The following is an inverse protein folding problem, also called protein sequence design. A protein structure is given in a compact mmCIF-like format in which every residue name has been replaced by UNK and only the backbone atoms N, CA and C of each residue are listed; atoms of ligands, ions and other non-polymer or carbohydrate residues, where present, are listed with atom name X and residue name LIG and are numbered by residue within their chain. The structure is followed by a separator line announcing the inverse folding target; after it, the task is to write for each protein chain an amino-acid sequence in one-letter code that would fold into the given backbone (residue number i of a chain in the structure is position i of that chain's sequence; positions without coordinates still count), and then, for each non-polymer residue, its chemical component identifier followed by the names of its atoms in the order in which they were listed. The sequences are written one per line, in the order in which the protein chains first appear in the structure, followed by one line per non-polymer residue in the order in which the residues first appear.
data_IF_435605560138
#
_entry.id   IF_435605560138
#
_cell.length_a   1.000
_cell.length_b   1.000
_cell.length_c   1.000
_cell.angle_alpha   90.00
_cell.angle_beta   90.00
_cell.angle_gamma   90.00
#
_symmetry.space_group_name_H-M   'P 1'
#
loop_
_entity.id
_entity.type
_entity.pdbx_description
1 polymer ?
#
# COMPACT_ATOMS: atom_id res chain seq x y z
N UNK A 1 -25.06 -24.67 -24.26
CA UNK A 1 -25.80 -23.67 -23.24
C UNK A 1 -25.11 -22.44 -23.88
N UNK A 2 -25.66 -21.60 -24.80
CA UNK A 2 -25.39 -20.16 -25.19
C UNK A 2 -24.41 -19.33 -23.61
N UNK A 3 -23.04 -19.17 -24.32
CA UNK A 3 -22.41 -18.12 -23.70
C UNK A 3 -23.06 -16.62 -23.28
N UNK A 4 -23.99 -16.29 -22.58
CA UNK A 4 -24.67 -15.22 -22.01
C UNK A 4 -23.16 -14.49 -21.68
N UNK A 5 -22.85 -13.32 -22.68
CA UNK A 5 -22.32 -12.30 -23.09
C UNK A 5 -21.92 -11.52 -21.47
N UNK A 6 -20.79 -11.81 -20.33
CA UNK A 6 -21.25 -10.70 -19.46
C UNK A 6 -20.83 -9.31 -19.56
N UNK A 7 -21.68 -8.64 -19.61
CA UNK A 7 -21.78 -7.16 -19.73
C UNK A 7 -20.96 -6.49 -18.71
N UNK A 8 -19.64 -5.70 -19.47
CA UNK A 8 -18.51 -5.48 -19.17
C UNK A 8 -18.75 -4.27 -18.07
N UNK A 9 -19.24 -4.14 -17.59
CA UNK A 9 -19.66 -3.20 -16.22
C UNK A 9 -19.00 -3.14 -14.99
N UNK A 10 -18.06 -2.41 -14.51
CA UNK A 10 -17.18 -2.82 -13.36
C UNK A 10 -18.16 -1.14 -12.47
N UNK A 11 -18.15 -1.67 -11.01
CA UNK A 11 -17.90 -0.28 -9.89
C UNK A 11 -16.49 -0.39 -9.05
N UNK A 12 -16.09 0.60 -8.74
CA UNK A 12 -14.99 0.73 -8.34
C UNK A 12 -15.30 1.57 -6.93
N UNK A 13 -15.12 1.01 -5.00
CA UNK A 13 -15.68 1.51 -4.20
C UNK A 13 -14.31 1.88 -3.68
N UNK A 14 -13.98 3.34 -3.40
CA UNK A 14 -12.86 4.36 -3.27
C UNK A 14 -11.70 4.90 -4.31
N UNK A 15 -11.65 6.42 -4.63
CA UNK A 15 -10.62 6.74 -5.37
C UNK A 15 -9.21 7.17 -4.73
N UNK A 16 -8.72 6.52 -3.65
CA UNK A 16 -7.46 6.01 -3.97
C UNK A 16 -6.40 6.06 -4.58
N UNK A 17 -4.84 5.30 -4.58
CA UNK A 17 -4.03 4.62 -6.02
C UNK A 17 -4.61 3.56 -6.29
N UNK A 18 -5.10 2.96 -5.35
CA UNK A 18 -5.79 1.36 -5.85
C UNK A 18 -6.76 1.50 -6.64
N UNK A 19 -7.85 2.13 -6.04
CA UNK A 19 -9.22 2.27 -6.89
C UNK A 19 -9.03 3.30 -8.36
N UNK A 20 -8.28 4.58 -8.27
CA UNK A 20 -8.04 4.88 -9.24
C UNK A 20 -7.40 3.87 -10.81
N UNK A 21 -5.96 3.02 -10.08
CA UNK A 21 -5.22 2.22 -10.74
C UNK A 21 -6.05 1.21 -11.07
N UNK A 22 -7.18 0.41 -10.46
CA UNK A 22 -7.82 -0.48 -11.05
C UNK A 22 -9.02 0.35 -12.01
N UNK A 23 -9.82 1.49 -11.95
CA UNK A 23 -10.33 1.48 -12.76
C UNK A 23 -9.91 2.24 -14.12
N UNK A 24 -8.71 2.91 -14.19
CA UNK A 24 -8.05 2.96 -15.37
C UNK A 24 -7.93 1.63 -16.00
N UNK A 25 -7.34 0.83 -15.31
CA UNK A 25 -6.82 -0.39 -15.77
C UNK A 25 -8.15 -1.13 -16.99
N UNK A 26 -9.02 -1.14 -15.77
CA UNK A 26 -10.63 -1.34 -16.70
C UNK A 26 -10.96 -0.78 -17.38
N UNK A 27 -10.83 0.77 -17.52
CA UNK A 27 -11.46 1.44 -18.94
C UNK A 27 -10.51 0.78 -20.13
N UNK A 28 -8.92 0.60 -19.63
CA UNK A 28 -8.31 0.56 -20.76
C UNK A 28 -8.62 -0.75 -21.81
N UNK A 29 -9.39 -1.84 -20.85
CA UNK A 29 -9.64 -2.93 -21.32
C UNK A 29 -11.21 -2.81 -21.91
N UNK A 30 -11.81 -1.56 -22.03
CA UNK A 30 -12.76 -1.65 -22.60
C UNK A 30 -14.34 -1.51 -21.53
N UNK A 31 -13.95 -1.64 -19.97
CA UNK A 31 -15.18 -1.43 -19.61
C UNK A 31 -15.64 -0.58 -18.99
N UNK A 32 -17.18 -0.46 -18.79
CA UNK A 32 -17.63 0.84 -18.36
C UNK A 32 -17.38 0.80 -16.97
N UNK A 33 -16.66 1.86 -16.28
CA UNK A 33 -16.36 2.18 -15.16
C UNK A 33 -17.11 3.20 -14.23
N UNK A 34 -17.58 2.85 -13.26
CA UNK A 34 -18.24 3.71 -12.32
C UNK A 34 -17.40 3.60 -11.04
N UNK A 35 -16.83 4.57 -10.56
CA UNK A 35 -16.04 4.79 -9.65
C UNK A 35 -16.76 5.69 -8.39
N UNK A 36 -16.57 5.27 -7.30
CA UNK A 36 -17.11 6.11 -5.70
C UNK A 36 -16.20 6.71 -5.01
N UNK A 37 -16.45 7.51 -4.46
CA UNK A 37 -15.06 8.05 -3.10
C UNK A 37 -14.49 9.59 -3.63
N UNK A 38 -14.26 9.98 -2.58
CA UNK A 38 -13.05 10.85 -2.57
C UNK A 38 -11.76 10.86 -2.92
N UNK A 39 -11.02 11.57 -3.79
CA UNK A 39 -9.65 11.44 -3.23
C UNK A 39 -8.76 11.79 -2.15
N UNK A 40 -7.93 11.23 -1.72
CA UNK A 40 -7.09 11.98 -0.53
C UNK A 40 -6.91 13.74 -0.53
N UNK A 41 -7.12 14.18 0.42
CA UNK A 41 -6.91 15.34 0.96
C UNK A 41 -5.21 15.81 1.15
N UNK A 42 -5.33 17.09 1.01
CA UNK A 42 -3.93 17.47 1.42
C UNK A 42 -3.00 17.49 2.67
N UNK A 43 -1.63 17.35 2.47
CA UNK A 43 -0.66 17.05 3.80
C UNK A 43 0.18 15.89 3.80
N UNK A 44 -0.37 14.95 3.03
CA UNK A 44 0.81 13.69 2.95
C UNK A 44 1.45 13.70 1.71
N UNK A 45 2.77 12.86 2.00
CA UNK A 45 3.19 12.23 0.97
C UNK A 45 2.96 11.09 0.68
N UNK A 46 3.63 10.74 -0.79
CA UNK A 46 3.97 9.10 -0.70
C UNK A 46 5.36 9.02 -1.34
N UNK A 47 5.77 8.15 -0.53
CA UNK A 47 7.14 7.45 -1.53
C UNK A 47 6.96 6.07 -1.94
N UNK A 48 7.57 6.92 -3.97
CA UNK A 48 7.05 5.69 -4.80
C UNK A 48 8.93 5.24 -4.81
N UNK A 49 8.95 3.89 -4.47
CA UNK A 49 10.11 2.95 -5.14
C UNK A 49 10.10 2.85 -6.77
N UNK A 50 11.49 2.20 -6.95
CA UNK A 50 11.60 1.99 -8.25
C UNK A 50 10.61 0.83 -8.87
N UNK A 51 10.14 0.07 -8.10
CA UNK A 51 9.08 -0.68 -8.76
C UNK A 51 7.60 -0.61 -8.64
N UNK A 52 7.27 0.33 -7.45
CA UNK A 52 6.13 0.92 -7.75
C UNK A 52 5.87 2.15 -9.05
N UNK A 53 6.99 2.99 -9.23
CA UNK A 53 7.09 3.85 -10.41
C UNK A 53 6.97 3.16 -11.78
N UNK A 54 7.96 2.31 -12.07
CA UNK A 54 7.51 1.40 -13.28
C UNK A 54 5.90 0.72 -13.26
N UNK A 55 5.33 0.58 -12.17
CA UNK A 55 3.93 0.09 -12.47
C UNK A 55 3.08 1.27 -12.61
N UNK A 56 3.97 2.31 -11.97
CA UNK A 56 2.48 3.33 -12.44
C UNK A 56 2.58 3.98 -13.71
N UNK A 57 4.03 4.10 -13.82
CA UNK A 57 3.96 4.78 -15.60
C UNK A 57 3.22 3.46 -16.47
N UNK A 58 3.62 2.52 -16.51
CA UNK A 58 2.75 1.36 -17.37
C UNK A 58 1.30 1.73 -17.10
N UNK A 59 0.72 1.90 -16.01
CA UNK A 59 -0.92 2.36 -15.65
C UNK A 59 -1.33 3.42 -16.57
N UNK A 60 -0.36 4.45 -16.28
CA UNK A 60 -0.69 6.01 -16.43
C UNK A 60 -0.09 6.16 -17.62
N UNK A 61 1.19 6.35 -17.81
CA UNK A 61 2.11 6.51 -18.86
C UNK A 61 2.76 7.44 -17.90
N UNK A 62 4.10 7.85 -18.29
CA UNK A 62 5.54 9.06 -18.13
C UNK A 62 5.07 10.35 -17.30
N UNK A 63 3.98 10.72 -17.96
CA UNK A 63 3.42 11.52 -18.28
C UNK A 63 2.57 12.54 -16.87
N UNK A 64 2.24 11.20 -16.05
CA UNK A 64 1.21 11.39 -15.14
C UNK A 64 2.41 12.14 -13.85
N UNK A 65 3.81 11.56 -13.67
CA UNK A 65 4.28 12.21 -12.77
C UNK A 65 5.08 13.43 -13.10
N UNK A 66 5.06 13.60 -14.07
CA UNK A 66 6.11 14.94 -15.18
C UNK A 66 5.57 16.21 -14.52
N UNK A 67 4.30 16.47 -13.76
CA UNK A 67 3.61 17.53 -12.99
C UNK A 67 3.15 17.69 -11.85
N UNK A 68 3.73 16.88 -11.33
CA UNK A 68 2.83 16.42 -9.92
C UNK A 68 4.62 17.27 -8.91
N UNK A 69 4.68 17.57 -8.28
CA UNK A 69 5.68 18.15 -7.27
C UNK A 69 6.39 16.92 -6.87
N UNK A 70 7.68 16.85 -6.85
CA UNK A 70 8.36 16.02 -6.17
C UNK A 70 9.68 15.73 -5.82
N UNK A 71 10.02 15.23 -5.24
CA UNK A 71 11.92 15.11 -4.35
C UNK A 71 12.31 14.09 -4.67
N UNK A 72 13.56 13.83 -5.61
CA UNK A 72 14.10 12.65 -5.94
C UNK A 72 15.55 12.17 -4.33
N UNK A 73 15.02 11.23 -3.91
CA UNK A 73 15.75 10.79 -3.39
C UNK A 73 17.21 9.17 -3.65
N UNK A 74 18.00 9.74 -3.75
CA UNK A 74 19.07 8.91 -4.51
C UNK A 74 19.66 7.96 -3.66
N UNK A 75 19.22 7.69 -2.16
CA UNK A 75 19.77 6.63 -1.15
C UNK A 75 18.95 6.59 -0.04
N UNK A 76 19.01 5.06 0.61
CA UNK A 76 18.26 5.21 1.95
C UNK A 76 19.64 4.90 2.73
N UNK A 77 19.49 5.73 4.12
CA UNK A 77 20.59 5.76 5.15
C UNK A 77 19.49 5.28 6.37
N UNK A 78 20.29 3.56 6.75
CA UNK A 78 19.43 3.10 7.33
C UNK A 78 20.54 2.80 8.82
N UNK A 79 19.71 2.70 10.13
CA UNK A 79 20.08 2.97 11.48
C UNK A 79 19.24 1.99 12.17
N UNK A 80 19.85 0.52 11.57
CA UNK A 80 18.53 -0.51 12.73
C UNK A 80 19.36 -1.30 13.64
N UNK A 81 20.53 -1.78 13.53
CA UNK A 81 21.35 -2.68 14.34
C UNK A 81 22.21 -1.78 15.81
N UNK A 82 22.90 -0.58 14.94
CA UNK A 82 24.04 0.16 16.04
C UNK A 82 23.81 1.59 15.14
N UNK A 83 24.42 2.26 15.61
CA UNK A 83 24.84 3.52 15.20
C UNK A 83 25.53 4.32 13.77
N UNK A 84 25.73 2.88 13.21
CA UNK A 84 26.83 3.18 12.03
C UNK A 84 25.51 3.22 10.70
N UNK A 85 25.21 4.24 10.30
CA UNK A 85 23.90 4.17 8.95
C UNK A 85 24.85 3.37 7.83
N UNK A 86 23.77 2.22 7.35
CA UNK A 86 24.35 1.80 6.33
C UNK A 86 23.38 2.46 5.43
N UNK A 87 24.02 3.15 3.66
CA UNK A 87 24.00 3.30 2.84
C UNK A 87 23.02 2.51 2.05
N UNK A 88 22.28 2.35 1.19
CA UNK A 88 21.83 1.75 0.18
C UNK A 88 21.54 2.63 -1.28
N UNK A 89 22.21 2.45 -2.43
CA UNK A 89 21.24 3.07 -3.77
C UNK A 89 20.48 2.60 -3.77
N UNK A 90 19.13 3.24 -3.79
CA UNK A 90 17.53 2.77 -4.18
C UNK A 90 16.69 4.62 -4.49
N UNK A 91 16.81 4.52 -5.59
CA UNK A 91 16.00 5.75 -5.90
C UNK A 91 14.61 5.73 -5.04
N UNK A 92 13.97 6.89 -4.82
CA UNK A 92 12.86 6.80 -4.29
C UNK A 92 12.34 8.59 -4.78
N UNK A 93 11.46 8.20 -5.05
CA UNK A 93 10.21 9.59 -5.74
C UNK A 93 9.42 9.90 -4.23
N UNK A 94 9.52 11.14 -3.58
CA UNK A 94 8.79 11.39 -2.48
C UNK A 94 7.65 12.33 -3.70
N UNK A 95 6.66 12.10 -3.46
CA UNK A 95 5.57 13.48 -4.27
C UNK A 95 4.23 13.76 -3.42
N UNK A 96 4.20 14.78 -3.57
CA UNK A 96 2.40 15.21 -2.66
C UNK A 96 1.05 14.65 -3.41
N UNK A 97 0.59 13.74 -1.86
CA UNK A 97 -0.62 12.47 -2.49
C UNK A 97 -1.87 13.43 -3.17
N UNK A 98 -2.06 14.74 -2.76
CA UNK A 98 -3.01 14.95 -2.94
C UNK A 98 -3.19 15.46 -4.84
N UNK A 99 -1.85 16.20 -5.15
CA UNK A 99 -1.51 16.33 -6.51
C UNK A 99 -1.88 15.18 -7.45
N UNK A 100 -0.97 14.49 -7.02
CA UNK A 100 -1.06 13.06 -7.41
C UNK A 100 -2.40 12.58 -7.72
N UNK A 101 -3.17 12.21 -6.69
CA UNK A 101 -4.72 12.00 -6.89
C UNK A 101 -5.44 12.83 -7.63
N UNK A 102 -5.19 14.27 -7.93
CA UNK A 102 -5.64 15.22 -8.51
C UNK A 102 -5.39 14.79 -10.29
N UNK A 103 -4.27 14.33 -10.15
CA UNK A 103 -3.89 14.14 -11.56
C UNK A 103 -4.59 12.71 -11.94
N UNK A 104 -4.67 11.80 -11.13
CA UNK A 104 -4.84 10.56 -11.40
C UNK A 104 -6.70 10.58 -11.99
N UNK A 105 -7.22 11.08 -10.99
CA UNK A 105 -8.64 11.70 -11.29
C UNK A 105 -8.80 12.32 -12.65
N UNK A 106 -7.76 13.59 -13.29
CA UNK A 106 -8.34 14.02 -14.34
C UNK A 106 -8.21 13.01 -15.70
N UNK A 107 -7.12 12.05 -15.74
CA UNK A 107 -6.73 11.31 -16.03
C UNK A 107 -7.72 9.83 -16.13
N UNK A 108 -8.29 9.60 -15.08
CA UNK A 108 -9.66 8.64 -14.89
C UNK A 108 -10.59 9.35 -15.87
N UNK A 109 -10.81 10.84 -15.74
CA UNK A 109 -12.17 11.62 -16.50
C UNK A 109 -12.07 11.65 -18.15
N UNK A 110 -10.64 11.73 -18.49
CA UNK A 110 -10.58 11.90 -19.53
C UNK A 110 -10.62 10.01 -20.24
N UNK A 111 -10.40 9.26 -19.32
CA UNK A 111 -10.64 7.68 -19.63
C UNK A 111 -12.06 7.95 -19.55
N UNK A 112 -12.90 8.30 -19.62
CA UNK A 112 -14.17 8.17 -18.84
C UNK A 112 -14.48 7.37 -18.18
N UNK A 113 -13.92 7.62 -17.04
CA UNK A 113 -14.34 6.63 -15.91
C UNK A 113 -15.78 7.61 -15.35
N UNK A 114 -16.61 7.05 -14.72
CA UNK A 114 -17.50 7.94 -14.41
C UNK A 114 -17.42 8.26 -12.43
N UNK A 115 -17.47 9.37 -12.53
CA UNK A 115 -17.43 8.97 -11.14
C UNK A 115 -19.16 9.39 -10.11
N UNK A 116 -19.33 8.91 -9.66
CA UNK A 116 -20.69 8.53 -9.02
C UNK A 116 -20.63 8.91 -7.42
N UNK A 117 -21.61 9.40 -7.57
CA UNK A 117 -22.30 9.92 -5.67
C UNK A 117 -23.16 8.55 -5.36
N UNK A 118 -23.37 8.20 -5.71
CA UNK A 118 -24.70 7.23 -5.40
C UNK A 118 -24.06 5.85 -6.02
N UNK A 119 -24.99 4.64 -5.29
CA UNK A 119 -25.22 3.11 -5.76
C UNK A 119 -25.37 3.18 -7.43
N UNK A 120 -23.73 2.57 -8.28
CA UNK A 120 -24.43 2.37 -9.54
C UNK A 120 -25.46 1.42 -9.80
N UNK A 121 -26.04 1.27 -11.34
CA UNK A 121 -26.76 0.03 -11.93
C UNK A 121 -26.02 -1.21 -11.17
N UNK A 122 -26.83 -2.31 -11.12
CA UNK A 122 -25.65 -3.72 -10.50
C UNK A 122 -24.49 -4.22 -11.90
N UNK A 123 -23.26 -3.86 -11.02
CA UNK A 123 -22.60 -4.27 -12.29
C UNK A 123 -21.88 -5.71 -11.98
N UNK A 124 -21.65 -6.38 -13.52
CA UNK A 124 -20.84 -7.71 -13.14
C UNK A 124 -19.23 -8.11 -12.45
N UNK A 125 -18.71 -6.96 -12.38
CA UNK A 125 -17.45 -6.98 -11.53
C UNK A 125 -17.85 -5.38 -10.57
N UNK A 126 -17.01 -6.01 -8.86
CA UNK A 126 -17.14 -4.98 -8.19
C UNK A 126 -15.82 -4.65 -7.77
N UNK A 127 -15.23 -3.79 -7.59
CA UNK A 127 -13.12 -3.33 -6.73
C UNK A 127 -13.80 -2.84 -5.90
N UNK A 128 -13.34 -3.13 -4.37
CA UNK A 128 -13.33 -2.93 -3.18
C UNK A 128 -11.64 -2.24 -2.94
N UNK A 129 -12.01 -0.78 -2.84
CA UNK A 129 -10.57 0.50 -2.81
C UNK A 129 -10.73 1.47 -1.45
N UNK A 130 -11.54 0.95 -0.60
CA UNK A 130 -11.51 1.85 0.75
C UNK A 130 -10.72 2.09 1.52
N UNK A 131 -9.00 1.30 1.22
CA UNK A 131 -7.88 1.43 2.10
C UNK A 131 -8.66 1.04 3.71
N UNK A 132 -7.87 1.31 4.61
CA UNK A 132 -7.44 0.72 5.76
C UNK A 132 -9.06 0.99 6.98
N UNK A 133 -9.75 1.78 5.90
CA UNK A 133 -11.13 2.77 6.58
C UNK A 133 -12.26 1.15 7.13
N UNK A 134 -11.94 0.52 7.48
CA UNK A 134 -12.95 -0.60 7.78
C UNK A 134 -12.12 -2.37 8.13
N UNK A 135 -12.38 -2.56 9.15
CA UNK A 135 -12.16 -4.11 9.12
C UNK A 135 -13.04 -4.58 9.68
N UNK A 136 -13.77 -5.41 8.16
CA UNK A 136 -14.59 -5.67 8.02
C UNK A 136 -14.15 -7.19 8.70
N UNK A 137 -15.39 -8.18 9.01
CA UNK A 137 -15.47 -10.09 9.59
C UNK A 137 -14.32 -10.09 8.33
N UNK A 138 -13.76 -11.33 9.22
CA UNK A 138 -11.96 -12.10 8.46
C UNK A 138 -11.63 -11.25 8.27
N UNK A 139 -11.08 -10.29 8.76
CA UNK A 139 -9.88 -9.26 8.88
C UNK A 139 -8.73 -9.64 10.28
N UNK A 140 -7.63 -10.38 9.70
CA UNK A 140 -6.10 -10.41 10.50
C UNK A 140 -5.36 -8.99 10.67
N UNK A 141 -5.05 -9.07 11.90
CA UNK A 141 -4.35 -8.19 12.32
C UNK A 141 -3.06 -8.63 12.75
N UNK A 142 -1.91 -7.83 12.53
CA UNK A 142 -0.67 -8.27 13.27
C UNK A 142 0.05 -6.86 13.65
N UNK A 143 -1.18 -6.97 14.79
CA UNK A 143 -0.60 -6.03 16.36
C UNK A 143 -1.48 -4.15 16.55
N UNK A 144 -1.22 -3.58 16.72
CA UNK A 144 -1.92 -2.05 17.47
C UNK A 144 -1.28 -1.49 17.37
N UNK A 145 0.01 -0.91 16.45
CA UNK A 145 0.54 -0.22 16.28
C UNK A 145 0.13 1.01 15.30
N UNK A 146 1.11 2.36 15.35
CA UNK A 146 0.39 3.17 14.52
C UNK A 146 1.27 4.48 14.23
N UNK A 147 1.09 4.64 13.30
CA UNK A 147 2.59 5.68 12.59
C UNK A 147 2.32 7.21 12.82
N UNK A 148 2.66 7.91 13.51
CA UNK A 148 2.48 9.47 13.60
C UNK A 148 3.18 10.46 12.66
N UNK A 149 2.51 10.69 11.95
CA UNK A 149 3.71 11.76 11.02
C UNK A 149 3.48 13.13 11.34
N UNK A 150 4.26 14.25 10.89
CA UNK A 150 3.82 15.17 10.92
C UNK A 150 5.39 16.09 9.55
N UNK A 151 5.14 17.28 9.19
CA UNK A 151 5.67 18.20 8.57
C UNK A 151 7.19 18.37 9.16
N UNK A 152 8.05 18.72 9.04
CA UNK A 152 9.33 19.29 9.55
C UNK A 152 10.14 19.83 8.63
N UNK A 153 10.85 20.88 9.34
CA UNK A 153 11.88 21.64 8.93
C UNK A 153 12.76 20.92 8.91
N UNK A 154 13.91 21.00 7.60
CA UNK A 154 15.00 20.37 7.89
C UNK A 154 16.14 21.12 8.28
N UNK A 155 17.12 20.69 9.22
CA UNK A 155 18.04 21.12 9.74
C UNK A 155 19.52 21.57 8.36
N UNK A 156 20.31 22.12 8.21
CA UNK A 156 21.32 22.71 7.49
C UNK A 156 22.15 21.58 7.72
N UNK A 157 22.22 20.45 8.43
CA UNK A 157 23.05 19.04 8.19
C UNK A 157 22.29 18.02 7.60
N UNK A 158 21.03 18.42 7.29
CA UNK A 158 20.09 17.09 6.85
C UNK A 158 20.76 16.98 5.72
N UNK A 159 20.69 15.45 5.40
CA UNK A 159 21.16 15.14 4.17
C UNK A 159 19.14 14.95 2.73
N UNK A 160 19.44 15.82 2.13
CA UNK A 160 18.19 16.70 1.18
C UNK A 160 17.94 14.89 -0.01
N UNK A 161 19.41 14.23 -0.27
CA UNK A 161 18.93 13.29 -1.15
C UNK A 161 19.14 11.74 -0.46
N UNK A 162 18.76 11.60 0.79
CA UNK A 162 18.43 10.48 1.23
C UNK A 162 17.27 10.15 2.34
N UNK A 163 16.94 9.06 2.04
CA UNK A 163 15.38 8.86 3.23
C UNK A 163 16.20 7.96 4.24
N UNK A 164 16.39 8.44 5.27
CA UNK A 164 16.48 8.07 6.98
C UNK A 164 15.38 7.59 7.60
N UNK A 165 15.81 6.23 7.59
CA UNK A 165 15.17 5.17 8.85
C UNK A 165 16.14 5.05 9.97
N UNK A 166 15.46 4.93 10.97
CA UNK A 166 16.37 4.45 12.67
C UNK A 166 15.18 3.86 13.04
N UNK A 167 15.34 2.37 14.10
CA UNK A 167 15.19 1.78 14.68
C UNK A 167 15.54 2.42 16.19
N UNK A 168 14.36 2.53 17.20
CA UNK A 168 14.65 3.14 18.84
C UNK A 168 14.10 2.13 19.65
N UNK A 169 14.29 2.00 20.77
CA UNK A 169 13.37 1.13 21.85
C UNK A 169 11.71 1.40 21.76
N UNK A 170 11.34 2.55 21.28
CA UNK A 170 10.36 2.71 21.17
C UNK A 170 9.63 1.90 19.73
N UNK A 171 10.22 1.88 18.97
CA UNK A 171 9.89 1.62 17.56
C UNK A 171 10.94 2.10 16.68
N UNK A 172 10.54 2.83 15.46
CA UNK A 172 11.27 3.18 14.36
C UNK A 172 10.46 4.71 13.75
N UNK A 173 11.61 4.98 13.60
CA UNK A 173 11.60 6.77 12.62
C UNK A 173 11.79 6.95 11.24
N UNK A 174 11.12 7.27 10.67
CA UNK A 174 11.89 7.48 9.14
C UNK A 174 11.47 9.21 8.91
N UNK A 175 12.64 9.71 8.19
CA UNK A 175 12.61 11.32 7.78
C UNK A 175 12.86 11.16 6.22
N UNK A 176 11.52 11.56 5.34
CA UNK A 176 11.46 12.15 4.00
C UNK A 176 11.73 13.52 3.91
N UNK A 177 12.78 13.88 2.85
CA UNK A 177 12.97 15.09 2.39
C UNK A 177 12.05 15.16 1.54
N UNK A 178 11.24 16.55 1.74
CA UNK A 178 9.88 16.70 0.12
C UNK A 178 10.22 17.96 -0.49
N UNK A 179 11.91 18.74 -0.61
CA UNK A 179 12.06 19.16 -1.25
C UNK A 179 12.45 20.47 -0.76
N UNK A 180 13.08 21.76 -1.09
CA UNK A 180 13.41 22.71 -0.67
C UNK A 180 14.22 22.00 1.03
N UNK A 181 13.99 22.88 2.25
CA UNK A 181 14.08 22.75 3.25
C UNK A 181 12.81 22.04 4.52
N UNK A 182 12.10 21.28 3.32
CA UNK A 182 11.33 20.59 4.41
C UNK A 182 11.04 19.42 3.99
N UNK A 183 10.47 18.42 4.88
CA UNK A 183 10.54 16.78 5.01
C UNK A 183 9.24 16.35 5.62
N UNK A 184 9.03 15.37 5.64
CA UNK A 184 8.08 14.71 6.32
C UNK A 184 8.92 13.41 7.11
N UNK A 185 8.50 13.47 8.79
CA UNK A 185 8.84 12.75 9.62
C UNK A 185 7.82 11.84 9.90
N UNK A 186 7.93 10.32 9.96
CA UNK A 186 6.77 9.72 10.69
C UNK A 186 7.68 8.34 11.96
N UNK A 187 7.02 8.19 12.60
CA UNK A 187 7.45 7.55 13.73
C UNK A 187 6.44 6.01 14.07
N UNK A 188 6.73 5.20 13.45
CA UNK A 188 6.25 3.99 14.34
C UNK A 188 6.14 3.20 15.47
N UNK A 189 5.24 3.14 15.91
CA UNK A 189 5.34 2.86 17.62
C UNK A 189 4.02 2.14 17.94
N UNK A 190 3.88 1.24 19.46
CA UNK A 190 3.32 0.66 20.03
C UNK A 190 1.94 2.03 19.94
N UNK A 191 0.74 1.29 20.18
CA UNK A 191 -0.19 2.47 20.39
C UNK A 191 -0.04 3.20 21.75
N UNK A 192 0.39 4.67 21.49
CA UNK A 192 0.40 5.02 22.64
C UNK A 192 -0.63 6.17 23.67
N UNK A 193 0.27 5.87 24.62
CA UNK A 193 -0.93 6.27 25.72
C UNK A 193 -1.15 7.88 25.84
N UNK A 194 -0.35 8.75 25.15
CA UNK A 194 -0.27 10.36 25.09
C UNK A 194 -0.59 10.57 23.97
N UNK A 195 -0.81 11.80 23.62
CA UNK A 195 -1.27 12.51 22.27
C UNK A 195 -0.23 12.40 21.04
N UNK A 196 -0.62 12.27 19.77
CA UNK A 196 0.23 12.16 18.94
C UNK A 196 1.14 13.14 18.65
N UNK A 197 1.49 14.13 19.06
CA UNK A 197 2.41 15.37 19.43
C UNK A 197 3.56 14.80 20.01
N UNK A 198 3.08 14.44 21.19
CA UNK A 198 4.03 14.18 22.11
C UNK A 198 4.71 12.64 21.89
N UNK A 199 4.35 11.51 21.60
CA UNK A 199 4.75 10.26 21.26
C UNK A 199 5.76 10.97 19.76
N UNK A 200 5.22 11.88 18.89
CA UNK A 200 5.98 11.85 18.05
C UNK A 200 7.82 12.83 18.61
N UNK A 201 7.39 13.52 19.27
CA UNK A 201 8.44 14.29 19.67
C UNK A 201 9.54 13.43 21.09
N UNK A 202 8.67 12.46 21.42
CA UNK A 202 9.75 11.17 22.25
C UNK A 202 10.60 10.83 20.75
N UNK A 203 9.80 10.12 20.16
CA UNK A 203 10.00 9.13 19.23
C UNK A 203 11.55 10.18 18.36
N UNK A 204 11.46 11.34 18.36
CA UNK A 204 12.03 11.68 17.17
C UNK A 204 13.62 12.01 18.42
N UNK A 205 13.36 12.44 19.61
CA UNK A 205 14.37 12.33 20.98
C UNK A 205 15.33 11.61 20.92
N UNK A 206 14.42 9.90 20.67
CA UNK A 206 14.95 8.97 20.84
C UNK A 206 15.99 8.37 19.65
N UNK A 207 16.08 9.24 18.93
CA UNK A 207 17.10 8.92 17.45
C UNK A 207 18.22 9.58 17.95
N UNK A 208 19.09 8.52 17.22
CA UNK A 208 20.34 9.18 17.05
C UNK A 208 20.71 10.65 15.37
N UNK A 209 20.05 9.71 14.79
CA UNK A 209 20.67 10.96 13.07
C UNK A 209 19.49 12.00 13.27
N UNK A 210 18.23 11.39 13.27
CA UNK A 210 16.88 12.48 12.76
C UNK A 210 16.56 13.18 13.60
N UNK A 211 17.28 13.35 15.15
CA UNK A 211 16.61 14.37 15.87
C UNK A 211 17.78 15.61 15.55
N UNK A 212 18.86 15.36 14.71
CA UNK A 212 20.05 16.69 14.30
C UNK A 212 19.36 16.74 12.99
N UNK A 213 18.49 15.92 12.14
CA UNK A 213 18.53 16.06 10.84
C UNK A 213 17.33 17.54 10.78
N UNK A 214 16.32 17.29 11.77
CA UNK A 214 15.31 18.02 12.14
C UNK A 214 15.42 19.24 12.64
N UNK A 215 15.12 20.50 12.24
CA UNK A 215 14.84 22.29 13.02
C UNK A 215 13.94 21.93 13.69
N UNK A 216 12.78 21.31 13.15
CA UNK A 216 11.30 21.67 14.07
C UNK A 216 10.02 21.23 13.31
N UNK A 217 9.03 20.69 13.93
CA UNK A 217 7.88 20.04 13.62
C UNK A 217 6.74 21.53 13.23
N UNK A 218 6.29 21.72 12.28
CA UNK A 218 6.00 22.52 11.41
C UNK A 218 4.31 22.47 10.88
N UNK A 219 3.64 21.52 11.28
CA UNK A 219 2.53 21.31 11.25
C UNK A 219 1.72 20.26 12.30
N UNK A 220 0.14 20.25 11.99
CA UNK A 220 -0.62 19.20 12.83
C UNK A 220 0.10 17.65 12.51
N UNK A 221 -0.26 17.05 13.99
CA UNK A 221 0.60 15.49 13.29
C UNK A 221 -0.84 14.72 12.96
N UNK A 222 -0.59 13.99 12.04
CA UNK A 222 -1.60 13.06 12.01
C UNK A 222 -1.08 11.59 12.55
N UNK A 223 -2.14 10.90 12.51
CA UNK A 223 -1.84 8.86 13.15
C UNK A 223 -2.65 8.30 12.47
N UNK A 224 -2.44 7.49 12.17
CA UNK A 224 -2.92 6.01 11.59
C UNK A 224 -2.85 5.09 11.90
N UNK A 225 -3.03 3.99 11.49
CA UNK A 225 -2.64 2.45 11.81
C UNK A 225 -1.98 1.90 11.31
N UNK A 226 -1.07 1.69 11.76
CA UNK A 226 0.74 0.79 11.43
C UNK A 226 0.56 -0.56 10.86
N UNK A 227 -0.66 -1.19 12.04
CA UNK A 227 -0.17 -2.64 12.04
C UNK A 227 -0.52 -3.29 10.25
N UNK A 228 0.12 -3.85 9.72
CA UNK A 228 -0.56 -4.99 8.97
C UNK A 228 -1.50 -5.74 9.18
N UNK A 229 -2.53 -5.78 8.45
CA UNK A 229 -4.06 -6.37 8.11
C UNK A 229 -4.26 -7.33 6.84
N UNK A 230 -4.32 -8.43 7.02
CA UNK A 230 -4.70 -9.10 5.66
C UNK A 230 -6.40 -9.56 6.07
N UNK A 231 -6.79 -9.46 4.71
CA UNK A 231 -8.74 -10.07 4.61
C UNK A 231 -8.50 -10.86 4.20
N UNK A 232 -8.94 -12.17 4.91
CA UNK A 232 -9.76 -13.10 4.36
C UNK A 232 -10.70 -13.01 3.33
N UNK A 233 -10.63 -14.29 2.11
CA UNK A 233 -11.43 -14.05 1.09
C UNK A 233 -12.64 -14.66 1.74
N UNK A 234 -14.03 -14.04 1.00
CA UNK A 234 -15.28 -14.14 1.14
C UNK A 234 -15.40 -15.39 0.63
N UNK A 235 -16.00 -16.26 1.70
CA UNK A 235 -16.46 -18.00 1.36
C UNK A 235 -17.72 -17.91 0.46
N UNK A 236 -18.18 -16.75 -0.28
CA UNK A 236 -19.41 -16.66 -1.29
C UNK A 236 -18.49 -16.40 -2.59
N UNK A 237 -19.22 -16.83 -3.62
CA UNK A 237 -18.59 -16.48 -4.96
C UNK A 237 -19.52 -15.38 -5.50
N UNK A 238 -19.23 -14.35 -5.06
CA UNK A 238 -19.51 -13.13 -5.70
C UNK A 238 -18.51 -12.63 -6.29
N UNK A 239 -18.41 -11.45 -7.50
CA UNK A 239 -17.73 -10.82 -8.32
C UNK A 239 -16.97 -9.83 -7.72
N UNK A 240 -16.81 -9.83 -6.35
CA UNK A 240 -15.91 -8.40 -5.66
C UNK A 240 -14.46 -8.94 -5.48
N UNK A 241 -13.64 -8.39 -5.48
CA UNK A 241 -12.11 -8.43 -5.10
C UNK A 241 -12.05 -6.89 -4.56
N UNK A 242 -11.33 -7.37 -3.14
CA UNK A 242 -10.68 -6.05 -2.55
C UNK A 242 -9.32 -5.61 -3.18
N UNK A 243 -8.91 -4.49 -3.24
CA UNK A 243 -7.33 -4.12 -3.47
C UNK A 243 -6.75 -2.98 -2.91
N UNK A 244 -5.45 -3.04 -2.59
CA UNK A 244 -4.70 -1.69 -1.91
C UNK A 244 -4.78 -2.50 -0.45
N UNK A 245 -4.53 -1.54 0.42
CA UNK A 245 -4.76 -1.67 1.79
C UNK A 245 -6.48 -1.96 2.09
N UNK A 246 -7.38 -2.34 1.97
CA UNK A 246 -8.55 -2.94 1.82
C UNK A 246 -8.34 -4.40 1.39
N UNK A 247 -7.97 -4.98 0.61
CA UNK A 247 -7.29 -6.15 0.89
C UNK A 247 -6.03 -6.87 1.74
N UNK A 248 -5.06 -5.89 1.43
CA UNK A 248 -3.80 -6.49 2.15
C UNK A 248 -3.09 -4.90 2.39
N UNK A 249 -2.84 -4.75 3.94
CA UNK A 249 -2.37 -3.51 4.43
C UNK A 249 -0.67 -4.08 4.73
N UNK A 250 0.27 -3.77 4.27
CA UNK A 250 1.70 -4.02 4.25
C UNK A 250 2.03 -2.83 6.05
N UNK A 251 2.83 -3.78 6.86
CA UNK A 251 3.35 -2.47 7.55
C UNK A 251 4.51 -1.47 6.82
N UNK A 252 4.28 -0.35 6.97
CA UNK A 252 5.13 1.31 6.77
C UNK A 252 6.53 0.68 6.42
N UNK A 253 7.52 0.22 7.46
CA UNK A 253 8.74 -0.49 7.26
C UNK A 253 8.98 -0.30 5.63
N UNK A 254 8.13 -1.20 4.97
CA UNK A 254 8.55 -1.86 3.24
C UNK A 254 8.42 -0.89 2.77
N UNK A 255 8.09 0.38 2.45
CA UNK A 255 7.60 1.16 1.74
C UNK A 255 6.75 1.19 0.48
N UNK A 256 5.81 -0.52 0.58
CA UNK A 256 5.70 -0.32 -0.58
C UNK A 256 4.06 -0.60 -0.99
N UNK A 257 3.48 0.39 0.14
CA UNK A 257 1.89 0.58 -0.05
C UNK A 257 1.20 0.88 -1.43
N UNK A 258 2.26 2.01 -1.58
CA UNK A 258 1.73 1.82 -3.75
C UNK A 258 2.33 1.33 -4.14
N UNK A 259 2.84 0.34 -3.87
CA UNK A 259 3.32 -0.95 -4.91
C UNK A 259 2.30 -1.70 -4.67
N UNK A 260 1.66 -2.06 -3.92
CA UNK A 260 0.66 -3.02 -2.81
C UNK A 260 -0.94 -2.73 -3.73
N UNK A 261 -0.97 -1.21 -3.65
CA UNK A 261 -2.26 -0.72 -4.61
C UNK A 261 -2.10 -0.56 -5.75
N UNK A 262 -1.00 -0.30 -6.60
CA UNK A 262 -0.80 -0.52 -8.21
C UNK A 262 -1.22 -1.99 -8.62
N UNK A 263 -0.29 -3.13 -7.81
CA UNK A 263 -0.22 -4.31 -8.30
C UNK A 263 -1.54 -4.95 -8.13
N UNK A 264 -2.05 -4.94 -7.07
CA UNK A 264 -3.61 -5.99 -6.64
C UNK A 264 -4.38 -5.15 -7.50
N UNK A 265 -4.67 -3.42 -8.11
CA UNK A 265 -5.53 -2.91 -8.81
C UNK A 265 -5.33 -4.03 -10.27
N UNK A 266 -4.41 -3.84 -10.42
CA UNK A 266 -4.02 -4.55 -11.89
C UNK A 266 -4.16 -6.12 -11.96
N UNK A 267 -4.43 -6.59 -11.12
CA UNK A 267 -4.57 -8.18 -10.34
C UNK A 267 -6.30 -8.02 -10.88
N UNK A 268 -7.08 -7.04 -9.78
CA UNK A 268 -8.30 -6.89 -10.56
C UNK A 268 -8.83 -6.72 -11.74
N UNK A 269 -8.07 -6.01 -12.31
CA UNK A 269 -7.91 -5.90 -13.81
C UNK A 269 -8.35 -7.22 -14.55
N UNK A 270 -7.12 -7.89 -14.67
CA UNK A 270 -6.96 -8.73 -14.80
C UNK A 270 -7.88 -9.95 -14.69
N UNK A 271 -8.86 -10.29 -13.87
CA UNK A 271 -9.04 -11.31 -12.99
C UNK A 271 -10.70 -10.72 -13.89
N UNK A 272 -11.07 -9.58 -13.73
CA UNK A 272 -12.04 -8.93 -14.82
C UNK A 272 -12.57 -9.20 -16.00
N UNK A 273 -11.41 -9.38 -16.97
CA UNK A 273 -11.29 -9.67 -18.18
C UNK A 273 -11.23 -10.87 -18.32
N UNK A 274 -10.54 -12.08 -17.78
CA UNK A 274 -10.23 -13.31 -17.74
C UNK A 274 -11.98 -13.84 -17.44
N UNK A 275 -12.81 -13.37 -16.49
CA UNK A 275 -13.91 -13.53 -16.08
C UNK A 275 -15.08 -13.13 -17.67
N UNK A 276 -15.15 -11.98 -17.83
CA UNK A 276 -15.73 -11.50 -19.17
C UNK A 276 -15.44 -12.53 -19.98
N UNK A 277 -14.39 -13.06 -20.53
CA UNK A 277 -13.57 -14.12 -21.45
C UNK A 277 -14.24 -15.93 -21.07
N UNK A 278 -14.94 -16.25 -19.87
CA UNK A 278 -15.21 -17.39 -19.82
C UNK A 278 -14.91 -17.77 -18.63
N UNK A 279 -13.69 -17.33 -17.89
CA UNK A 279 -13.06 -18.21 -16.70
C UNK A 279 -14.27 -18.23 -15.50
N UNK A 280 -13.69 -19.19 -14.79
CA UNK A 280 -14.27 -19.38 -13.81
C UNK A 280 -14.18 -18.83 -12.66
N UNK A 281 -15.66 -18.26 -12.35
CA UNK A 281 -15.23 -17.00 -11.22
C UNK A 281 -14.69 -17.38 -9.70
N UNK A 282 -15.20 -18.79 -9.13
CA UNK A 282 -14.29 -19.32 -8.08
C UNK A 282 -12.82 -20.38 -8.26
N UNK A 283 -12.38 -20.43 -9.06
CA UNK A 283 -11.25 -20.35 -9.85
C UNK A 283 -10.24 -19.02 -9.96
N UNK A 284 -11.27 -18.13 -10.21
CA UNK A 284 -10.62 -16.87 -10.21
C UNK A 284 -10.27 -16.00 -8.57
N UNK A 285 -11.46 -16.45 -8.21
CA UNK A 285 -10.85 -15.57 -6.78
C UNK A 285 -9.90 -16.64 -5.59
N UNK A 286 -10.11 -17.95 -5.97
CA UNK A 286 -9.13 -18.64 -5.37
C UNK A 286 -7.80 -17.83 -5.38
N UNK A 287 -7.40 -17.68 -7.63
CA UNK A 287 -6.26 -17.66 -7.60
C UNK A 287 -5.64 -15.85 -6.87
N UNK A 288 -6.91 -15.58 -6.63
CA UNK A 288 -6.92 -13.64 -6.03
C UNK A 288 -6.32 -14.27 -4.90
N UNK A 289 -7.21 -14.80 -4.22
CA UNK A 289 -6.64 -15.19 -2.41
C UNK A 289 -5.44 -15.45 -2.52
N UNK A 290 -5.06 -16.75 -3.04
CA UNK A 290 -3.77 -17.42 -3.29
C UNK A 290 -2.59 -16.45 -3.09
N UNK A 291 -2.61 -15.59 -4.22
CA UNK A 291 -1.44 -14.26 -4.60
C UNK A 291 -1.77 -13.36 -3.42
N UNK A 292 -2.82 -12.34 -2.82
CA UNK A 292 -2.90 -12.17 -1.66
C UNK A 292 -2.34 -12.67 -0.62
N UNK A 293 -2.55 -14.11 0.33
CA UNK A 293 -1.89 -14.44 0.89
C UNK A 293 -0.63 -14.66 1.41
N UNK A 294 -0.12 -15.58 -0.03
CA UNK A 294 1.53 -15.13 0.04
C UNK A 294 2.40 -14.21 -0.29
N UNK A 295 1.59 -12.98 -1.06
CA UNK A 295 2.16 -11.95 -0.62
C UNK A 295 2.39 -11.20 0.76
N UNK A 296 1.52 -11.26 1.46
CA UNK A 296 1.03 -10.98 3.11
C UNK A 296 1.96 -11.87 3.77
N UNK A 297 2.35 -13.71 3.57
CA UNK A 297 3.27 -14.39 4.27
C UNK A 297 4.19 -13.94 3.69
N UNK A 298 5.02 -13.62 2.87
CA UNK A 298 6.50 -13.15 2.75
C UNK A 298 6.92 -12.13 3.29
N UNK A 299 5.97 -10.90 3.05
CA UNK A 299 5.91 -9.83 4.05
C UNK A 299 6.40 -9.71 5.59
N UNK A 300 5.23 -10.58 6.29
CA UNK A 300 5.19 -10.58 7.53
C UNK A 300 6.76 -11.65 8.12
N UNK A 301 7.07 -12.50 7.09
CA UNK A 301 8.27 -13.27 7.61
C UNK A 301 9.46 -12.45 7.06
N UNK A 302 9.57 -11.07 5.90
CA UNK A 302 10.30 -10.12 6.38
C UNK A 302 10.46 -9.16 7.46
N UNK A 303 9.90 -9.10 7.56
CA UNK A 303 9.34 -8.02 9.16
C UNK A 303 9.60 -8.52 10.36
N UNK A 304 8.97 -9.81 10.42
CA UNK A 304 9.67 -10.73 11.73
C UNK A 304 11.47 -10.61 11.83
N UNK A 305 11.61 -10.93 10.59
CA UNK A 305 13.05 -11.01 10.71
C UNK A 305 13.91 -9.45 11.28
N UNK A 306 13.16 -8.09 10.34
CA UNK A 306 14.09 -7.27 10.83
C UNK A 306 14.00 -6.74 12.25
N UNK A 307 12.62 -6.93 12.44
CA UNK A 307 12.42 -6.56 14.07
C UNK A 307 12.85 -7.18 15.18
N UNK A 308 13.60 -8.44 14.82
CA UNK A 308 14.71 -9.13 15.47
C UNK A 308 15.66 -8.81 15.37
N UNK A 309 16.35 -8.20 14.70
CA UNK A 309 17.64 -7.13 14.32
C UNK A 309 17.29 -5.72 15.11
N UNK A 310 16.25 -5.16 15.39
CA UNK A 310 16.44 -3.90 15.85
C UNK A 310 16.34 -3.99 17.49
N UNK A 311 17.24 -2.71 18.02
CA UNK A 311 17.24 -2.83 19.13
C UNK A 311 15.40 -2.46 20.17
N UNK A 312 14.83 -2.92 19.86
CA UNK A 312 12.65 -2.87 20.27
C UNK A 312 12.84 -3.28 21.52
N UNK A 313 12.42 -1.96 22.57
CA UNK A 313 12.00 -2.41 23.60
C UNK A 313 11.15 -3.59 23.88
N UNK A 314 10.44 -3.49 25.45
CA UNK A 314 9.97 -4.88 25.90
C UNK A 314 8.42 -4.17 25.57
N UNK A 315 7.73 -2.90 25.36
CA UNK A 315 6.73 -2.32 24.40
C UNK A 315 6.07 -3.08 23.00
N UNK A 316 7.13 -3.65 22.55
CA UNK A 316 7.34 -4.47 21.22
C UNK A 316 6.86 -5.68 21.37
N UNK A 317 6.92 -6.26 22.76
CA UNK A 317 6.90 -7.55 22.88
C UNK A 317 5.61 -8.21 22.66
N UNK A 318 4.05 -7.62 22.26
CA UNK A 318 2.82 -7.85 22.10
C UNK A 318 2.90 -7.76 20.59
N UNK A 319 3.12 -6.37 19.81
CA UNK A 319 3.08 -6.22 18.77
C UNK A 319 4.00 -7.78 18.06
N UNK A 320 5.33 -7.82 18.35
CA UNK A 320 6.00 -9.30 17.58
C UNK A 320 5.15 -10.29 17.96
N UNK A 321 4.36 -10.86 19.06
CA UNK A 321 3.63 -12.30 18.69
C UNK A 321 2.62 -11.83 18.23
N UNK A 322 1.76 -10.57 18.29
CA UNK A 322 0.73 -10.52 17.16
C UNK A 322 1.00 -11.02 16.17
N UNK A 323 2.06 -10.24 15.82
CA UNK A 323 2.62 -10.89 14.02
C UNK A 323 3.20 -12.28 13.45
N UNK A 324 3.46 -13.04 14.97
CA UNK A 324 3.84 -14.04 14.70
C UNK A 324 2.37 -14.93 14.22
N UNK A 325 1.78 -14.85 15.51
CA UNK A 325 0.60 -15.39 15.15
C UNK A 325 -0.41 -15.02 13.50
N UNK A 326 -0.44 -13.77 13.36
CA UNK A 326 -0.77 -13.87 11.96
C UNK A 326 0.13 -14.23 10.78
N UNK A 327 1.11 -14.39 10.78
CA UNK A 327 2.20 -14.80 10.16
C UNK A 327 1.81 -16.00 10.11
N UNK A 328 1.46 -17.19 11.39
CA UNK A 328 0.83 -18.60 11.23
C UNK A 328 -0.21 -18.80 10.62
N UNK A 329 -1.14 -18.06 11.00
CA UNK A 329 -2.64 -17.90 10.67
C UNK A 329 -2.21 -17.52 9.09
N UNK A 330 -1.66 -16.86 8.10
CA UNK A 330 -1.77 -16.90 6.98
C UNK A 330 -1.02 -18.19 6.27
N UNK A 331 -0.18 -18.61 6.63
CA UNK A 331 0.83 -19.96 6.29
C UNK A 331 -0.16 -21.05 6.75
N UNK A 332 -0.57 -20.96 7.69
CA UNK A 332 -1.81 -22.05 7.41
C UNK A 332 -3.52 -22.22 6.42
N UNK A 333 -3.11 -20.80 6.42
CA UNK A 333 -4.42 -20.46 4.89
C UNK A 333 -3.82 -20.84 4.01
N UNK A 334 -2.24 -20.73 4.00
CA UNK A 334 -1.33 -21.05 2.26
C UNK A 334 -1.60 -22.58 2.11
N UNK A 335 -1.53 -23.36 3.46
CA UNK A 335 -1.36 -25.05 3.36
C UNK A 335 -2.55 -25.35 2.91
N UNK A 336 -3.72 -25.11 3.11
CA UNK A 336 -5.18 -25.30 2.52
C UNK A 336 -5.68 -24.71 1.24
N UNK A 337 -5.12 -23.82 0.77
CA UNK A 337 -5.52 -23.27 -0.77
C UNK A 337 -4.29 -24.19 -1.57
N UNK A 338 -5.63 -24.56 -2.77
CA UNK A 338 -4.71 -24.97 -3.96
C UNK A 338 -3.77 -24.99 -5.11
N UNK A 339 -2.79 -25.55 -5.36
CA UNK A 339 -1.55 -24.83 -6.22
C UNK A 339 -2.29 -23.71 -7.16
N UNK A 340 -1.63 -22.70 -7.37
CA UNK A 340 -2.19 -21.65 -8.66
C UNK A 340 -2.89 -22.04 -9.73
N UNK A 341 -3.74 -22.36 -10.50
CA UNK A 341 -4.11 -22.49 -11.66
C UNK A 341 -3.93 -21.64 -12.20
N UNK A 342 -3.60 -20.29 -12.71
CA UNK A 342 -3.01 -19.09 -13.71
C UNK A 342 -1.88 -18.72 -13.13
N UNK A 343 -1.22 -17.90 -14.28
CA UNK A 343 0.25 -17.42 -13.93
C UNK A 343 -0.24 -15.87 -15.02
N UNK A 344 0.16 -14.90 -14.62
CA UNK A 344 0.32 -13.47 -14.82
C UNK A 344 1.30 -13.15 -16.15
N UNK A 345 0.76 -13.06 -17.40
CA UNK A 345 1.34 -12.62 -18.09
C UNK A 345 1.51 -11.43 -19.16
N UNK A 346 2.47 -11.04 -19.89
CA UNK A 346 1.90 -9.95 -20.27
C UNK A 346 0.46 -9.29 -21.03
N UNK A 347 -0.19 -10.54 -21.44
CA UNK A 347 -1.38 -10.59 -22.11
C UNK A 347 -2.55 -10.81 -21.03
N UNK A 348 -2.19 -11.00 -20.01
CA UNK A 348 -3.08 -11.04 -18.78
C UNK A 348 -2.91 -12.14 -18.01
N UNK A 349 -3.89 -13.09 -17.69
CA UNK A 349 -4.66 -14.34 -17.28
C UNK A 349 -4.32 -15.20 -18.10
N UNK A 350 -2.98 -16.35 -17.97
CA UNK A 350 -3.44 -17.27 -18.66
C UNK A 350 -3.28 -18.88 -17.52
N UNK A 351 -4.06 -19.95 -17.93
CA UNK A 351 -4.20 -20.79 -17.54
C UNK A 351 -2.32 -21.24 -17.21
N UNK A 352 -1.97 -22.11 -16.13
CA UNK A 352 -0.63 -21.99 -15.61
C UNK A 352 -0.75 -23.36 -16.10
N UNK A 353 -0.05 -23.90 -17.47
CA UNK A 353 0.58 -25.10 -17.96
C UNK A 353 1.93 -25.83 -17.01
N UNK A 354 0.72 -25.77 -15.58
CA UNK A 354 1.77 -26.65 -15.15
C UNK A 354 2.77 -27.73 -15.36
N UNK A 355 3.97 -28.11 -15.28
CA UNK A 355 4.81 -29.30 -15.37
C UNK A 355 3.79 -30.22 -15.06
N UNK A 356 3.21 -30.92 -15.87
CA UNK A 356 2.58 -32.76 -15.83
C UNK A 356 4.13 -32.99 -15.62
#
# INVERSE_FOLDING_TARGET
MGRSDVTRGARVIGAGIAGASAAMSLARLGWQVAMTGSPRRAGHVIALNSAARFILDRTWGAELLANVPQQRLARRAILWRDRTPQQIDDETVVVDAAALAGRMAAYAAAAKVAMSEGSCEPASWTVVATGRSAPGEGTLTGGDRVAIAARVALAAAADADALLIEATPRGWTALLPAGGREGVVFACVPKPGVAPHDALQESIADTHAARHSIAAVIGPCASFDAAPRFRLPPQNSVAIVHVGDAALAFDPLSGDGAGVALRTAHLAASLAEAYARGTDLDALLEFHAYRLARAMSAHLRGLLRLYAQAPLGTSWSGELAAMRAMADAVDGSLQDMAAPSFAISQDGLAPYAGMR
#
